data_IF_530481898895
#
_entry.id   IF_530481898895
#
_cell.length_a   1.000
_cell.length_b   1.000
_cell.length_c   1.000
_cell.angle_alpha   90.00
_cell.angle_beta   90.00
_cell.angle_gamma   90.00
#
_symmetry.space_group_name_H-M   'P 1'
#
loop_
_entity.id
_entity.type
_entity.pdbx_description
1 polymer ?
#
# COMPACT_ATOMS: atom_id res chain seq x y z
N UNK A 1 8.53 27.57 -2.17
CA UNK A 1 9.76 26.44 -2.94
C UNK A 1 10.21 25.71 -2.00
N UNK A 2 9.81 24.43 -2.30
CA UNK A 2 10.96 23.26 -1.90
C UNK A 2 10.20 22.10 -2.08
N UNK A 3 10.38 21.24 -3.03
CA UNK A 3 9.81 19.93 -2.88
C UNK A 3 11.25 18.94 -4.06
N UNK A 4 12.40 19.05 -3.81
CA UNK A 4 13.41 18.33 -4.57
C UNK A 4 13.28 16.61 -4.21
N UNK A 5 12.85 15.85 -5.35
CA UNK A 5 13.22 14.68 -5.25
C UNK A 5 12.22 13.48 -4.91
N UNK A 6 10.80 13.50 -4.97
CA UNK A 6 9.98 12.95 -5.12
C UNK A 6 10.71 10.81 -5.75
N UNK A 7 11.66 10.74 -5.96
CA UNK A 7 11.94 9.52 -6.90
C UNK A 7 10.79 8.83 -7.15
N UNK A 8 10.09 8.64 -8.07
CA UNK A 8 9.01 8.40 -9.18
C UNK A 8 9.26 6.95 -9.56
N UNK A 9 8.83 5.65 -9.50
CA UNK A 9 9.29 4.64 -9.67
C UNK A 9 8.21 4.37 -11.10
N UNK A 10 8.75 4.27 -12.58
CA UNK A 10 7.78 3.61 -13.66
C UNK A 10 7.18 2.56 -13.36
N UNK A 11 5.67 2.56 -13.65
CA UNK A 11 5.10 1.02 -13.05
C UNK A 11 5.12 0.27 -13.99
N UNK A 12 6.05 0.48 -15.12
CA UNK A 12 6.36 -0.76 -15.85
C UNK A 12 7.67 -1.13 -15.46
N UNK A 13 8.98 -0.37 -14.53
CA UNK A 13 9.77 -0.96 -14.55
C UNK A 13 9.30 -2.07 -12.57
N UNK A 14 8.47 -1.32 -11.75
CA UNK A 14 7.48 -2.26 -10.77
C UNK A 14 7.47 -3.60 -11.74
N UNK A 15 6.30 -3.63 -12.69
CA UNK A 15 5.57 -4.44 -13.12
C UNK A 15 6.71 -5.76 -13.29
N UNK A 16 7.65 -5.59 -14.31
CA UNK A 16 8.87 -6.39 -14.35
C UNK A 16 9.31 -7.05 -13.51
N UNK A 17 10.09 -5.93 -12.22
CA UNK A 17 10.94 -6.33 -11.01
C UNK A 17 9.93 -7.57 -10.38
N UNK A 18 8.53 -7.18 -10.31
CA UNK A 18 7.73 -8.22 -9.60
C UNK A 18 6.82 -9.35 -10.36
N UNK A 19 7.40 -8.98 -11.49
CA UNK A 19 6.34 -10.32 -12.30
C UNK A 19 4.74 -9.77 -12.90
N UNK A 20 4.18 -8.83 -12.24
CA UNK A 20 3.07 -8.45 -12.44
C UNK A 20 2.86 -7.73 -13.47
N UNK A 21 0.81 -7.81 -14.16
CA UNK A 21 0.38 -7.03 -15.14
C UNK A 21 0.62 -5.64 -14.72
N UNK A 22 0.47 -4.50 -15.61
CA UNK A 22 0.16 -3.51 -15.44
C UNK A 22 -1.12 -3.49 -15.00
N UNK A 23 -2.15 -4.41 -15.55
CA UNK A 23 -3.53 -3.84 -15.43
C UNK A 23 -3.68 -4.68 -13.99
N UNK A 24 -2.94 -5.11 -13.53
CA UNK A 24 -3.39 -5.64 -11.77
C UNK A 24 -2.99 -3.80 -10.94
N UNK A 25 -1.85 -3.57 -11.53
CA UNK A 25 -1.88 -2.36 -10.88
C UNK A 25 -2.89 -0.97 -10.99
N UNK A 26 -3.13 -1.20 -11.84
CA UNK A 26 -4.75 -0.28 -12.35
C UNK A 26 -5.88 -0.53 -11.92
N UNK A 27 -6.01 -1.78 -11.24
CA UNK A 27 -7.00 -2.39 -10.41
C UNK A 27 -7.17 -1.79 -9.52
N UNK A 28 -5.63 -2.07 -8.58
CA UNK A 28 -5.12 -1.42 -7.27
C UNK A 28 -5.67 -0.48 -6.64
N UNK A 29 -5.12 0.24 -8.62
CA UNK A 29 -5.67 1.74 -8.13
C UNK A 29 -7.12 1.88 -8.18
N UNK A 30 -7.88 1.59 -8.78
CA UNK A 30 -9.15 1.56 -9.02
C UNK A 30 -9.82 1.06 -7.36
N UNK A 31 -9.28 -0.12 -6.84
CA UNK A 31 -9.91 -0.08 -5.41
C UNK A 31 -9.26 0.65 -4.26
N UNK A 32 -8.09 1.47 -4.57
CA UNK A 32 -8.03 2.80 -3.61
C UNK A 32 -6.45 2.08 -2.77
N UNK A 33 -6.13 1.28 -3.51
CA UNK A 33 -5.08 0.12 -2.86
C UNK A 33 -3.44 0.84 -3.58
N UNK A 34 -3.75 1.70 -4.49
CA UNK A 34 -2.38 1.94 -5.06
C UNK A 34 -2.61 3.54 -5.54
N UNK A 35 -1.87 4.10 -5.00
CA UNK A 35 -1.63 5.79 -6.02
C UNK A 35 -1.15 5.80 -7.07
N UNK A 36 -1.32 5.73 -8.30
CA UNK A 36 -0.69 5.97 -9.73
C UNK A 36 -0.74 7.63 -10.07
N UNK A 37 0.31 8.01 -10.49
CA UNK A 37 0.90 9.40 -11.16
C UNK A 37 0.82 9.38 -12.34
N UNK A 38 0.40 10.26 -13.61
CA UNK A 38 0.47 10.14 -14.78
C UNK A 38 1.26 12.01 -14.88
N UNK A 39 2.46 11.56 -15.41
CA UNK A 39 3.92 12.47 -15.75
C UNK A 39 3.99 11.74 -17.41
N UNK A 40 3.84 13.22 -18.32
CA UNK A 40 3.92 13.05 -19.99
C UNK A 40 3.70 11.54 -20.47
N UNK A 41 2.29 11.18 -20.31
CA UNK A 41 1.70 9.95 -20.56
C UNK A 41 2.06 9.10 -20.01
N UNK A 42 3.10 8.71 -19.10
CA UNK A 42 3.38 7.59 -18.62
C UNK A 42 3.17 7.23 -16.89
N UNK A 43 2.88 6.12 -16.43
CA UNK A 43 2.30 6.13 -15.26
C UNK A 43 3.58 5.87 -14.17
N UNK A 44 3.12 6.49 -12.91
CA UNK A 44 4.62 5.99 -11.86
C UNK A 44 3.83 5.67 -10.61
N UNK A 45 4.40 5.25 -9.64
CA UNK A 45 3.85 4.70 -8.18
C UNK A 45 5.37 5.44 -7.71
N UNK A 46 4.74 5.84 -6.06
CA UNK A 46 5.87 6.43 -5.17
C UNK A 46 6.56 5.22 -4.58
N UNK A 47 8.21 5.59 -3.73
CA UNK A 47 8.47 4.48 -3.63
C UNK A 47 8.43 4.10 -2.17
N UNK A 48 7.61 5.13 -1.13
CA UNK A 48 6.86 4.11 0.16
C UNK A 48 6.08 3.15 0.17
N UNK A 49 5.39 3.47 -1.62
CA UNK A 49 4.29 2.43 -1.79
C UNK A 49 4.74 1.25 -2.06
N UNK A 50 6.04 0.71 -2.64
CA UNK A 50 6.55 -0.20 -2.99
C UNK A 50 6.25 -1.47 -2.29
N UNK A 51 7.18 -1.28 -1.19
CA UNK A 51 6.70 -2.56 -0.27
C UNK A 51 5.49 -2.94 0.19
N UNK A 52 4.30 -1.98 -0.07
CA UNK A 52 3.16 -2.39 0.52
C UNK A 52 2.05 -2.98 -1.01
N UNK A 53 2.93 -2.42 -2.22
CA UNK A 53 2.69 -3.21 -3.37
C UNK A 53 3.21 -4.30 -3.84
N UNK A 54 4.46 -4.96 -3.47
CA UNK A 54 5.34 -5.99 -3.46
C UNK A 54 4.29 -7.12 -2.71
N UNK A 55 3.87 -6.60 -1.27
CA UNK A 55 3.02 -7.37 -0.31
C UNK A 55 1.71 -7.60 -1.06
N UNK A 56 0.86 -6.49 -1.79
CA UNK A 56 -0.21 -7.07 -2.67
C UNK A 56 -0.12 -7.88 -3.53
N UNK A 57 0.97 -7.86 -4.16
CA UNK A 57 1.59 -9.20 -5.33
C UNK A 57 1.09 -9.75 -4.79
N UNK A 58 2.08 -10.49 -3.70
CA UNK A 58 2.36 -11.67 -3.12
C UNK A 58 1.16 -12.29 -2.67
N UNK A 59 -0.03 -11.61 -2.40
CA UNK A 59 -1.30 -11.83 -1.80
C UNK A 59 -1.71 -12.16 -2.97
N UNK A 60 -1.78 -11.97 -4.12
CA UNK A 60 -2.63 -11.99 -5.39
C UNK A 60 -2.48 -13.38 -6.15
N UNK A 61 -1.22 -13.39 -6.32
CA UNK A 61 -0.13 -13.81 -7.26
C UNK A 61 0.20 -15.08 -6.64
N UNK A 62 0.72 -15.30 -5.22
CA UNK A 62 0.91 -16.77 -4.14
C UNK A 62 0.34 -16.98 -3.70
N UNK A 63 -1.11 -16.37 -3.15
CA UNK A 63 -2.08 -16.73 -2.37
C UNK A 63 -3.51 -16.44 -2.88
N UNK A 64 -3.48 -16.72 -4.17
CA UNK A 64 -5.02 -16.67 -4.77
C UNK A 64 -5.56 -15.92 -4.59
N UNK A 65 -5.34 -14.19 -3.55
CA UNK A 65 -6.99 -13.69 -3.15
C UNK A 65 -7.16 -12.50 -4.16
N UNK A 66 -8.39 -12.35 -4.42
CA UNK A 66 -8.85 -11.59 -5.17
C UNK A 66 -8.77 -10.17 -4.90
N UNK A 67 -8.84 -9.15 -5.74
CA UNK A 67 -8.88 -7.43 -5.12
C UNK A 67 -9.85 -7.07 -4.10
N UNK A 68 -11.12 -7.74 -3.90
CA UNK A 68 -11.61 -7.47 -2.58
C UNK A 68 -11.63 -7.74 -1.00
N UNK A 69 -10.45 -9.20 -1.59
CA UNK A 69 -10.12 -9.43 -0.37
C UNK A 69 -8.53 -8.64 -0.11
N UNK A 70 -7.85 -8.22 -1.14
CA UNK A 70 -6.92 -7.54 -0.22
C UNK A 70 -7.19 -6.68 0.15
N UNK A 71 -8.63 -5.59 -0.70
CA UNK A 71 -9.23 -4.44 0.00
C UNK A 71 -9.47 -4.82 1.34
N UNK A 72 -10.03 -6.05 1.62
CA UNK A 72 -11.04 -6.34 2.74
C UNK A 72 -9.78 -6.33 4.03
N UNK A 73 -8.61 -6.91 3.69
CA UNK A 73 -6.92 -7.44 4.16
C UNK A 73 -6.15 -5.90 4.73
N UNK A 74 -6.40 -5.34 4.02
CA UNK A 74 -6.27 -3.55 3.94
C UNK A 74 -6.97 -2.72 5.25
N UNK A 75 -8.11 -2.94 4.96
CA UNK A 75 -8.68 -2.28 5.93
C UNK A 75 -8.78 -2.92 7.24
N UNK A 76 -9.54 -4.42 7.33
CA UNK A 76 -8.85 -4.71 8.89
C UNK A 76 -7.54 -4.66 9.27
N UNK A 77 -6.46 -4.77 8.94
CA UNK A 77 -4.99 -4.39 9.09
C UNK A 77 -5.46 -2.59 9.58
N UNK A 78 -5.60 -1.70 9.13
CA UNK A 78 -6.00 -0.44 9.37
C UNK A 78 -6.49 -0.39 10.86
N UNK A 79 -7.74 -1.21 11.01
CA UNK A 79 -8.60 -1.34 12.38
C UNK A 79 -7.56 -1.84 13.23
N UNK A 80 -7.17 -3.08 13.03
CA UNK A 80 -6.45 -3.65 13.85
C UNK A 80 -5.03 -3.01 14.38
N UNK A 81 -4.87 -1.75 13.44
CA UNK A 81 -3.31 -0.95 14.28
C UNK A 81 -4.25 -0.10 14.78
N UNK A 82 -5.37 0.89 15.05
CA UNK A 82 -6.17 1.42 15.47
C UNK A 82 -6.77 1.50 16.71
N UNK A 83 -6.78 -0.09 16.68
CA UNK A 83 -7.29 -0.98 18.19
C UNK A 83 -5.95 -0.86 19.00
N UNK A 84 -5.03 -1.23 18.68
CA UNK A 84 -4.08 -1.78 19.06
C UNK A 84 -3.09 0.04 19.75
N UNK A 85 -2.78 1.05 18.86
CA UNK A 85 -2.65 2.53 19.40
C UNK A 85 -3.83 3.00 20.33
N UNK A 86 -4.74 2.47 20.40
CA UNK A 86 -5.90 2.41 21.61
C UNK A 86 -5.30 1.87 22.72
N UNK A 87 -5.39 0.53 22.59
CA UNK A 87 -5.19 0.03 24.01
C UNK A 87 -3.83 0.02 24.68
N UNK A 88 -3.02 0.99 23.46
CA UNK A 88 -1.11 1.23 24.05
C UNK A 88 -1.73 2.39 24.95
N UNK A 89 -2.00 3.20 24.42
CA UNK A 89 -2.67 4.90 25.21
C UNK A 89 -3.46 4.79 26.21
N UNK A 90 -4.66 3.70 26.43
CA UNK A 90 -4.83 3.36 27.80
C UNK A 90 -3.85 2.79 28.55
N UNK A 91 -3.14 1.71 28.42
CA UNK A 91 -2.36 1.06 29.19
C UNK A 91 -0.92 2.39 29.71
N UNK A 92 -0.23 3.22 28.92
CA UNK A 92 0.25 4.18 29.23
C UNK A 92 -0.57 5.43 30.52
N UNK A 93 -1.74 5.56 30.24
CA UNK A 93 -2.51 6.41 31.12
C UNK A 93 -2.39 5.63 32.29
N UNK A 94 -2.95 4.20 32.83
CA UNK A 94 -2.95 3.64 33.54
C UNK A 94 -1.60 3.24 34.50
N UNK A 95 -0.53 3.16 34.04
CA UNK A 95 0.85 3.01 34.56
C UNK A 95 0.94 4.77 35.00
N UNK A 96 0.69 5.64 34.46
CA UNK A 96 1.04 7.12 35.38
C UNK A 96 0.43 6.80 36.10
N UNK A 97 -0.57 6.21 36.54
CA UNK A 97 -1.15 6.72 38.02
C UNK A 97 -0.83 5.61 38.97
N UNK A 98 -0.17 4.46 38.60
CA UNK A 98 0.99 3.75 39.66
C UNK A 98 1.92 4.35 39.86
#
# INVERSE_FOLDING_TARGET
MNNSDKSYIPVDLFCETCGVEISFVRELSDYGLCEVIIVEEKSYILPDQVAELERLSRLHYDMEINLEGLQAIVHLQEKIKALKEEVDMLNRKLNRHQ
#
